data_IF_833453939201
#
_entry.id   IF_833453939201
#
_cell.length_a   1.000
_cell.length_b   1.000
_cell.length_c   1.000
_cell.angle_alpha   90.00
_cell.angle_beta   90.00
_cell.angle_gamma   90.00
#
_symmetry.space_group_name_H-M   'P 1'
#
loop_
_entity.id
_entity.type
_entity.pdbx_description
1 polymer ?
#
# COMPACT_ATOMS: atom_id res chain seq x y z
N UNK A 1 201.29 1.34 142.80
CA UNK A 1 200.78 2.00 142.12
C UNK A 1 201.11 1.32 140.81
N UNK A 2 200.13 0.81 139.26
CA UNK A 2 200.53 0.57 138.19
C UNK A 2 199.59 1.13 137.56
N UNK A 3 199.69 2.24 137.07
CA UNK A 3 198.87 2.76 136.04
C UNK A 3 198.05 2.23 134.82
N UNK A 4 196.70 1.98 135.04
CA UNK A 4 195.90 1.28 133.99
C UNK A 4 195.43 1.84 132.83
N UNK A 5 195.75 2.02 131.45
CA UNK A 5 195.77 2.59 130.24
C UNK A 5 193.74 2.61 129.69
N UNK A 6 193.66 4.36 129.17
CA UNK A 6 192.30 4.14 129.25
C UNK A 6 191.50 3.09 127.51
N UNK A 7 192.56 2.28 127.43
CA UNK A 7 192.32 0.74 126.14
C UNK A 7 191.59 -0.12 127.28
N UNK A 8 192.43 -0.61 128.02
CA UNK A 8 191.87 -1.64 128.95
C UNK A 8 190.63 -1.15 129.33
N UNK A 9 189.85 0.12 129.97
CA UNK A 9 188.47 -0.01 130.40
C UNK A 9 187.63 0.07 129.38
N UNK A 10 187.76 -0.09 127.98
CA UNK A 10 186.54 0.13 126.75
C UNK A 10 186.81 -1.69 126.87
N UNK A 11 187.71 -2.27 126.65
CA UNK A 11 187.74 -3.91 126.84
C UNK A 11 187.36 -4.31 127.54
N UNK A 12 187.54 -3.72 128.79
CA UNK A 12 186.39 -4.39 129.90
C UNK A 12 185.49 -4.19 129.92
N UNK A 13 184.66 -2.66 129.43
CA UNK A 13 183.03 -2.45 129.19
C UNK A 13 182.54 -3.58 128.01
N UNK A 14 183.07 -4.01 126.90
CA UNK A 14 182.93 -4.57 126.39
C UNK A 14 183.11 -6.34 126.55
N UNK A 15 184.06 -6.76 127.49
CA UNK A 15 183.94 -7.54 127.90
C UNK A 15 182.83 -7.92 129.36
N UNK A 16 182.58 -6.59 130.19
CA UNK A 16 181.58 -6.88 131.18
C UNK A 16 179.96 -6.86 130.58
N UNK A 17 179.71 -5.93 129.08
CA UNK A 17 178.54 -6.19 128.55
C UNK A 17 178.39 -7.87 127.84
N UNK A 18 179.68 -8.88 127.31
CA UNK A 18 179.79 -9.61 126.66
C UNK A 18 179.22 -11.04 127.80
N UNK A 19 179.89 -10.74 129.19
CA UNK A 19 179.88 -11.52 130.10
C UNK A 19 178.60 -11.28 130.70
N UNK A 20 177.73 -10.17 130.93
CA UNK A 20 176.69 -9.74 131.18
C UNK A 20 175.34 -10.29 130.50
N UNK A 21 175.66 -10.15 129.28
CA UNK A 21 174.84 -10.78 128.05
C UNK A 21 174.96 -12.52 127.85
N UNK A 22 176.38 -13.04 127.95
CA UNK A 22 176.30 -14.40 128.31
C UNK A 22 175.24 -15.24 129.82
N UNK A 23 176.01 -14.28 130.63
CA UNK A 23 175.00 -14.32 132.38
C UNK A 23 173.70 -14.45 131.66
N UNK A 24 172.93 -12.92 131.32
CA UNK A 24 171.65 -13.22 130.44
C UNK A 24 171.14 -14.53 129.66
N UNK A 25 171.90 -14.94 128.97
CA UNK A 25 171.52 -16.08 128.19
C UNK A 25 171.92 -17.53 129.20
N UNK A 26 172.55 -17.78 129.80
CA UNK A 26 172.94 -18.73 130.76
C UNK A 26 171.83 -18.87 131.63
N UNK A 27 171.23 -17.64 131.85
CA UNK A 27 169.69 -17.73 132.96
C UNK A 27 168.89 -18.16 132.19
N UNK A 28 168.65 -18.19 130.47
CA UNK A 28 167.35 -18.34 129.74
C UNK A 28 167.80 -20.03 129.47
N UNK A 29 169.11 -20.34 129.48
CA UNK A 29 169.42 -21.35 128.59
C UNK A 29 169.27 -22.76 129.72
N UNK A 30 169.85 -22.31 130.73
CA UNK A 30 170.06 -23.33 131.48
C UNK A 30 168.91 -23.47 132.51
N UNK A 31 167.48 -22.64 132.58
CA UNK A 31 166.53 -22.90 133.09
C UNK A 31 165.57 -23.47 132.06
N UNK A 32 165.28 -25.14 132.12
CA UNK A 32 164.81 -25.81 131.71
C UNK A 32 163.16 -25.38 131.23
N UNK A 33 162.37 -24.19 132.39
CA UNK A 33 161.45 -24.56 132.37
C UNK A 33 161.25 -23.76 131.29
N UNK A 34 162.07 -22.42 131.26
CA UNK A 34 162.21 -21.04 130.16
C UNK A 34 162.56 -21.69 128.56
N UNK A 35 163.14 -22.78 128.67
CA UNK A 35 163.78 -23.35 127.76
C UNK A 35 162.44 -24.02 126.82
N UNK A 36 161.71 -24.94 127.31
CA UNK A 36 160.94 -25.49 127.28
C UNK A 36 159.17 -24.77 127.06
N UNK A 37 159.20 -23.52 127.69
CA UNK A 37 157.83 -23.17 127.54
C UNK A 37 157.88 -20.95 128.34
N UNK A 38 159.06 -20.58 127.52
CA UNK A 38 159.45 -19.73 127.41
C UNK A 38 158.95 -18.61 126.31
N UNK A 39 157.99 -17.84 126.85
CA UNK A 39 157.38 -16.42 126.32
C UNK A 39 157.14 -15.23 127.56
N UNK A 40 157.50 -14.04 126.51
CA UNK A 40 156.57 -12.57 127.25
C UNK A 40 155.41 -12.48 127.69
N UNK A 41 154.59 -12.92 128.67
CA UNK A 41 153.43 -12.87 129.10
C UNK A 41 152.99 -11.14 128.85
N UNK A 42 154.19 -10.18 129.31
CA UNK A 42 153.41 -8.96 128.68
C UNK A 42 153.38 -8.35 127.68
N UNK A 43 154.10 -9.02 126.55
CA UNK A 43 154.06 -8.74 125.20
C UNK A 43 152.83 -9.43 124.79
N UNK A 44 152.26 -10.40 125.13
CA UNK A 44 151.07 -11.07 124.48
C UNK A 44 149.86 -10.35 125.35
N UNK A 45 149.97 -9.94 126.78
CA UNK A 45 148.82 -9.18 126.70
C UNK A 45 148.50 -7.82 126.32
N UNK A 46 149.74 -7.53 125.49
CA UNK A 46 149.51 -5.81 124.75
C UNK A 46 149.18 -6.40 123.11
N UNK A 47 149.51 -7.46 123.02
CA UNK A 47 149.27 -8.10 121.93
C UNK A 47 147.48 -8.75 121.33
N UNK A 48 146.92 -8.99 122.67
CA UNK A 48 145.55 -9.14 122.67
C UNK A 48 144.98 -7.94 123.24
N UNK A 49 145.42 -6.94 123.93
CA UNK A 49 144.89 -5.59 124.04
C UNK A 49 144.87 -4.92 122.39
N UNK A 50 146.07 -5.13 121.69
CA UNK A 50 145.80 -4.35 120.27
C UNK A 50 144.87 -5.46 119.72
N UNK A 51 144.94 -6.84 119.56
CA UNK A 51 143.56 -7.38 118.73
C UNK A 51 142.42 -7.14 119.29
N UNK A 52 142.11 -6.68 120.54
CA UNK A 52 140.72 -6.06 120.88
C UNK A 52 140.14 -4.52 120.35
N UNK A 53 141.24 -3.92 120.65
CA UNK A 53 141.00 -2.41 119.93
C UNK A 53 140.62 -3.03 118.41
N UNK A 54 141.56 -3.40 117.39
CA UNK A 54 141.51 -3.95 116.36
C UNK A 54 140.00 -4.36 115.77
N UNK A 55 139.26 -5.17 116.83
CA UNK A 55 138.48 -6.38 116.74
C UNK A 55 137.12 -5.04 117.23
N UNK A 56 137.26 -4.18 118.32
CA UNK A 56 136.36 -3.34 118.19
C UNK A 56 136.08 -2.23 117.15
N UNK A 57 137.11 -1.65 116.56
CA UNK A 57 137.04 -1.02 115.27
C UNK A 57 136.55 -1.32 114.40
N UNK A 58 136.58 -2.59 113.96
CA UNK A 58 136.38 -3.19 112.96
C UNK A 58 134.81 -3.38 113.54
N UNK A 59 134.47 -3.88 114.32
CA UNK A 59 132.98 -3.62 115.02
C UNK A 59 131.85 -3.11 114.71
N UNK A 60 132.69 -1.51 115.44
CA UNK A 60 132.42 -0.43 115.15
C UNK A 60 132.35 0.05 113.63
N UNK A 61 133.06 -0.09 112.92
CA UNK A 61 132.81 -0.04 111.12
C UNK A 61 132.20 -0.72 110.70
N UNK A 62 131.66 -1.84 111.31
CA UNK A 62 130.19 -2.77 110.51
C UNK A 62 129.61 -2.46 111.30
N UNK A 63 129.43 -1.97 112.32
CA UNK A 63 128.07 -1.28 112.78
C UNK A 63 127.88 0.06 112.24
N UNK A 64 128.36 0.85 111.79
CA UNK A 64 128.32 1.80 111.01
C UNK A 64 127.72 1.60 109.65
N UNK A 65 128.24 0.93 109.00
CA UNK A 65 127.67 0.56 107.61
C UNK A 65 126.51 -0.41 107.59
N UNK A 66 126.37 -1.18 109.18
CA UNK A 66 125.00 -1.92 109.24
C UNK A 66 123.98 -0.81 109.25
N UNK A 67 124.43 0.56 110.29
CA UNK A 67 123.28 1.33 110.22
C UNK A 67 122.94 1.95 108.66
N UNK A 68 124.20 2.61 107.98
CA UNK A 68 123.99 3.35 106.74
C UNK A 68 122.95 2.00 106.03
N UNK A 69 123.31 1.32 105.85
CA UNK A 69 122.48 0.31 105.17
C UNK A 69 121.24 0.14 105.62
N UNK A 70 120.87 0.34 106.56
CA UNK A 70 119.34 0.18 107.41
C UNK A 70 118.66 1.67 106.69
N UNK A 71 119.09 2.45 106.64
CA UNK A 71 118.88 3.91 106.22
C UNK A 71 118.82 4.02 104.71
N UNK A 72 119.40 3.30 104.18
CA UNK A 72 119.43 3.14 102.21
C UNK A 72 117.95 2.36 101.96
N UNK A 73 118.05 0.93 102.99
CA UNK A 73 117.03 0.13 102.44
C UNK A 73 115.77 1.17 102.71
N UNK A 74 115.94 2.44 103.81
CA UNK A 74 114.65 2.74 103.95
C UNK A 74 114.15 3.85 103.22
N UNK A 75 114.92 4.32 102.63
CA UNK A 75 115.47 5.13 102.02
C UNK A 75 114.70 5.25 100.43
N UNK A 76 115.04 3.87 99.97
CA UNK A 76 114.50 2.80 98.54
C UNK A 76 113.13 2.45 98.75
N UNK A 77 112.69 2.08 100.12
CA UNK A 77 111.43 1.43 100.14
C UNK A 77 110.21 2.65 99.99
N UNK A 78 110.89 4.28 100.50
CA UNK A 78 110.40 5.22 100.83
C UNK A 78 109.87 5.82 98.98
N UNK A 79 110.87 5.77 98.03
CA UNK A 79 111.12 5.87 97.20
C UNK A 79 110.16 5.03 95.69
N UNK A 80 110.15 4.10 96.02
CA UNK A 80 109.35 2.83 95.51
C UNK A 80 107.37 3.06 96.26
N UNK A 81 107.86 3.23 97.39
CA UNK A 81 106.42 3.82 97.57
C UNK A 81 106.12 5.08 96.89
N UNK A 82 106.66 5.90 96.19
CA UNK A 82 106.19 6.87 96.16
C UNK A 82 106.03 6.70 94.37
N UNK A 83 106.49 5.88 93.91
CA UNK A 83 106.41 5.41 92.77
C UNK A 83 105.54 4.81 92.26
N UNK A 84 105.16 4.15 92.98
CA UNK A 84 103.90 2.85 93.04
C UNK A 84 102.78 4.23 93.20
N UNK A 85 102.84 5.32 93.65
CA UNK A 85 101.69 5.81 93.86
C UNK A 85 101.44 6.91 93.27
N UNK A 86 102.48 7.80 92.17
CA UNK A 86 102.73 8.34 91.44
C UNK A 86 102.16 7.48 89.85
N UNK A 87 102.38 6.18 89.39
CA UNK A 87 102.05 5.28 88.87
C UNK A 87 100.95 5.13 89.18
N UNK A 88 100.11 4.85 90.16
CA UNK A 88 98.56 4.94 90.41
C UNK A 88 97.96 6.00 90.21
N UNK A 89 98.50 7.60 90.40
CA UNK A 89 97.56 8.31 90.15
C UNK A 89 98.26 8.93 88.41
N UNK A 90 99.03 8.43 88.07
CA UNK A 90 98.87 8.77 86.45
C UNK A 90 98.02 7.56 85.52
N UNK A 91 98.05 6.40 86.41
CA UNK A 91 96.83 5.76 85.68
C UNK A 91 95.45 5.80 85.80
N UNK A 92 95.02 6.70 86.89
CA UNK A 92 93.86 7.02 87.61
C UNK A 92 93.70 8.04 86.59
N UNK A 93 94.58 9.12 86.29
CA UNK A 93 94.19 10.82 85.30
C UNK A 93 93.57 10.29 84.08
N UNK A 94 94.72 9.26 83.37
CA UNK A 94 94.34 8.45 82.19
C UNK A 94 93.44 7.74 82.06
N UNK A 95 92.83 7.11 82.71
CA UNK A 95 91.43 6.57 82.91
C UNK A 95 90.44 7.90 82.72
N UNK A 96 90.57 8.53 84.20
CA UNK A 96 89.27 9.76 83.90
C UNK A 96 89.51 10.31 82.53
N UNK A 97 90.84 11.02 82.14
CA UNK A 97 90.73 11.56 80.64
C UNK A 97 89.98 10.56 79.86
N UNK A 98 90.58 9.58 79.36
CA UNK A 98 89.38 8.43 78.40
C UNK A 98 88.10 8.55 78.84
N UNK A 99 87.45 8.27 80.48
CA UNK A 99 85.99 8.08 80.50
C UNK A 99 85.76 9.55 80.23
N UNK A 100 86.15 10.70 80.05
CA UNK A 100 85.58 11.91 80.26
C UNK A 100 85.98 12.82 78.95
N UNK A 101 86.72 12.34 78.04
CA UNK A 101 87.19 13.10 77.01
C UNK A 101 87.17 12.43 75.34
N UNK A 102 87.29 11.21 76.22
CA UNK A 102 87.42 10.00 74.68
C UNK A 102 86.10 8.82 74.23
N UNK A 103 84.69 9.55 75.32
CA UNK A 103 83.31 8.64 75.34
C UNK A 103 82.91 8.54 72.96
N UNK A 104 82.94 7.72 73.09
CA UNK A 104 82.09 6.81 71.80
C UNK A 104 81.70 8.38 71.42
N UNK A 105 80.58 9.10 72.18
CA UNK A 105 79.46 9.83 71.33
C UNK A 105 79.96 11.38 71.35
N UNK A 106 81.46 11.82 71.66
CA UNK A 106 82.51 12.81 71.31
C UNK A 106 83.12 12.24 69.94
N UNK A 107 82.95 11.18 69.33
CA UNK A 107 83.24 11.09 68.25
C UNK A 107 82.73 11.78 67.05
N UNK A 108 83.77 12.30 66.31
CA UNK A 108 83.23 13.03 65.00
C UNK A 108 82.00 12.40 64.06
N UNK A 109 82.61 11.16 63.94
CA UNK A 109 81.53 9.94 63.11
C UNK A 109 80.54 9.38 64.14
N UNK A 110 80.20 9.70 64.97
CA UNK A 110 79.19 9.38 65.89
C UNK A 110 78.18 9.21 65.43
N UNK A 111 77.52 10.33 64.98
CA UNK A 111 75.91 10.18 63.83
C UNK A 111 75.76 9.36 63.34
N UNK A 112 77.49 8.72 62.05
CA UNK A 112 76.63 7.42 61.48
C UNK A 112 76.66 6.40 62.05
N UNK A 113 77.27 6.13 63.42
CA UNK A 113 77.19 4.77 64.60
C UNK A 113 76.77 4.59 65.63
N UNK A 114 75.90 5.59 65.70
CA UNK A 114 74.47 5.93 66.31
C UNK A 114 73.72 4.91 66.50
N UNK A 115 73.57 3.92 67.26
CA UNK A 115 72.44 2.86 67.02
C UNK A 115 71.07 3.50 67.70
N UNK A 116 70.93 4.47 67.60
CA UNK A 116 69.63 5.12 67.43
C UNK A 116 69.56 6.15 66.76
N UNK A 117 70.29 6.33 65.52
CA UNK A 117 70.17 7.36 64.62
C UNK A 117 68.80 6.96 63.67
N UNK A 118 68.51 5.38 63.42
CA UNK A 118 67.02 6.05 62.67
C UNK A 118 65.87 6.06 63.19
N UNK A 119 65.55 6.17 64.80
CA UNK A 119 64.69 6.49 65.63
C UNK A 119 64.73 8.27 65.70
N UNK A 120 66.33 8.81 65.38
CA UNK A 120 66.31 10.25 65.61
C UNK A 120 66.48 10.93 64.30
N UNK A 121 66.13 10.17 62.80
CA UNK A 121 65.94 10.40 61.92
C UNK A 121 64.23 11.15 61.94
N UNK A 122 64.04 11.81 60.80
CA UNK A 122 62.89 12.50 60.45
C UNK A 122 62.45 11.80 59.16
N UNK A 123 61.12 11.32 58.80
CA UNK A 123 60.84 10.41 57.74
C UNK A 123 61.49 11.57 56.63
N UNK A 124 61.69 10.75 55.88
CA UNK A 124 61.58 11.65 54.08
C UNK A 124 60.99 12.67 53.75
N UNK A 125 59.36 11.88 53.50
CA UNK A 125 58.28 12.98 53.59
C UNK A 125 57.41 12.78 54.46
N UNK A 126 57.13 13.83 55.35
CA UNK A 126 56.16 14.04 56.45
C UNK A 126 54.75 14.54 56.37
N UNK A 127 54.55 15.44 55.28
CA UNK A 127 53.26 16.15 54.55
C UNK A 127 54.09 16.31 53.05
N UNK A 128 52.59 16.20 52.15
CA UNK A 128 52.98 16.80 51.28
C UNK A 128 52.83 17.93 50.66
N UNK A 129 52.92 19.27 51.51
CA UNK A 129 53.34 20.68 51.62
C UNK A 129 54.48 20.69 52.64
N UNK A 130 55.48 19.71 52.34
CA UNK A 130 56.62 19.52 53.31
C UNK A 130 57.79 20.46 52.32
N UNK A 131 58.31 21.40 52.69
CA UNK A 131 58.83 22.47 52.11
C UNK A 131 60.70 21.61 51.55
N UNK A 132 60.51 20.80 52.43
CA UNK A 132 61.74 20.40 52.55
C UNK A 132 61.73 19.21 50.94
N UNK A 133 61.05 18.59 50.39
CA UNK A 133 60.78 18.07 49.16
C UNK A 133 60.56 18.67 47.97
N UNK A 134 62.03 19.40 47.33
CA UNK A 134 61.90 20.00 45.92
C UNK A 134 61.71 19.27 45.09
N UNK A 135 61.77 19.58 43.82
CA UNK A 135 61.79 18.23 42.41
C UNK A 135 62.85 17.45 42.73
N UNK A 136 64.36 17.75 42.89
CA UNK A 136 65.36 16.83 42.94
C UNK A 136 65.71 15.93 43.81
N UNK A 137 64.78 15.77 45.26
CA UNK A 137 64.13 14.70 46.06
C UNK A 137 63.92 13.75 45.59
N UNK A 138 63.24 13.80 44.47
CA UNK A 138 62.29 12.63 44.28
C UNK A 138 61.44 12.14 45.30
N UNK A 139 60.62 12.51 46.21
CA UNK A 139 60.20 12.17 47.27
C UNK A 139 58.19 12.57 47.20
N UNK A 140 58.12 13.27 45.48
CA UNK A 140 56.74 13.90 45.54
C UNK A 140 56.73 14.05 43.96
N UNK A 141 55.90 13.46 42.97
CA UNK A 141 55.95 13.37 42.20
C UNK A 141 54.03 14.16 41.77
N UNK A 142 54.29 15.02 40.98
CA UNK A 142 52.74 15.69 40.37
C UNK A 142 51.78 14.96 39.84
N UNK A 143 52.56 13.78 39.48
CA UNK A 143 51.56 12.83 38.83
C UNK A 143 50.50 11.67 39.59
N UNK A 144 51.09 11.94 40.97
CA UNK A 144 50.40 11.17 42.35
C UNK A 144 49.26 12.11 42.44
N UNK A 145 48.01 11.84 42.06
CA UNK A 145 46.74 12.05 41.94
C UNK A 145 45.74 12.07 43.51
N UNK A 146 46.31 12.36 44.48
CA UNK A 146 45.72 12.45 45.88
C UNK A 146 44.27 12.13 45.95
N UNK A 147 43.87 13.02 45.06
CA UNK A 147 42.59 13.69 44.93
C UNK A 147 41.47 12.86 43.99
N UNK A 148 42.21 11.77 43.50
CA UNK A 148 41.67 10.85 42.45
C UNK A 148 39.75 10.10 42.92
N UNK A 149 39.44 9.73 44.24
CA UNK A 149 39.17 9.31 43.99
C UNK A 149 37.61 10.41 44.53
N UNK A 150 37.82 11.45 44.67
CA UNK A 150 36.84 12.66 44.87
C UNK A 150 36.72 13.03 43.44
N UNK A 151 37.46 13.38 42.55
CA UNK A 151 37.48 13.93 40.71
C UNK A 151 36.83 12.56 40.62
N UNK A 152 36.74 11.32 40.88
CA UNK A 152 36.08 10.56 40.19
C UNK A 152 34.73 10.24 40.36
N UNK A 153 34.97 10.82 42.14
CA UNK A 153 32.98 10.74 42.51
C UNK A 153 32.34 12.03 42.19
N UNK A 154 32.86 12.68 41.51
CA UNK A 154 32.27 14.11 41.08
C UNK A 154 32.29 13.61 39.55
N UNK A 155 32.76 13.01 38.76
CA UNK A 155 32.64 13.06 37.36
C UNK A 155 31.24 11.62 37.43
N UNK A 156 31.28 11.04 38.31
CA UNK A 156 29.82 9.99 38.60
C UNK A 156 28.96 10.45 38.67
N UNK A 157 28.96 12.12 39.59
CA UNK A 157 27.79 12.26 40.28
C UNK A 157 27.22 13.24 38.71
N UNK A 158 28.31 14.00 38.00
CA UNK A 158 28.35 14.33 36.32
C UNK A 158 27.67 13.94 35.67
N UNK A 159 27.52 12.44 35.45
CA UNK A 159 27.32 11.75 34.89
C UNK A 159 25.64 10.96 34.96
N UNK A 160 25.78 10.53 36.55
CA UNK A 160 24.70 10.26 36.72
C UNK A 160 23.50 11.84 36.49
N UNK A 161 23.80 13.30 36.97
CA UNK A 161 22.40 13.70 36.49
C UNK A 161 22.65 14.14 34.94
N UNK A 162 23.54 13.93 34.05
CA UNK A 162 23.59 14.11 32.57
C UNK A 162 22.48 12.79 32.22
N UNK A 163 22.48 11.55 32.51
CA UNK A 163 21.81 10.62 32.54
C UNK A 163 20.18 10.97 33.09
N UNK A 164 20.29 10.97 34.18
CA UNK A 164 18.97 11.66 34.69
C UNK A 164 18.18 12.42 33.88
N UNK A 165 18.76 13.89 33.30
CA UNK A 165 18.23 14.68 32.36
C UNK A 165 18.26 13.97 31.37
N UNK A 166 18.72 13.15 30.89
CA UNK A 166 18.26 12.60 28.86
C UNK A 166 17.31 11.45 29.16
N UNK A 167 17.29 10.78 30.68
CA UNK A 167 16.10 10.31 30.77
C UNK A 167 14.58 10.70 30.51
N UNK A 168 14.52 11.90 31.32
CA UNK A 168 13.42 12.51 31.23
C UNK A 168 12.99 13.45 30.09
N UNK A 169 14.51 13.65 29.68
CA UNK A 169 14.01 14.37 28.31
C UNK A 169 13.46 13.45 27.00
N UNK A 170 13.64 12.44 27.09
CA UNK A 170 13.37 11.11 26.59
C UNK A 170 11.71 10.62 27.17
N UNK A 171 11.57 10.61 28.48
CA UNK A 171 9.83 10.52 28.98
C UNK A 171 8.96 11.11 28.58
N UNK A 172 9.60 12.85 28.36
CA UNK A 172 8.54 13.81 28.32
C UNK A 172 8.53 13.61 26.10
N UNK A 173 9.39 13.73 26.05
CA UNK A 173 8.97 13.46 24.23
C UNK A 173 8.54 12.10 23.94
N UNK A 174 8.52 10.72 24.91
CA UNK A 174 7.40 10.34 24.68
C UNK A 174 6.30 10.16 24.63
N UNK A 175 5.82 10.95 25.85
CA UNK A 175 4.64 11.30 26.58
C UNK A 175 4.03 11.89 25.90
N UNK A 176 4.60 13.33 24.86
CA UNK A 176 4.73 14.14 23.93
C UNK A 176 3.59 13.14 22.24
N UNK A 177 4.61 12.50 22.46
CA UNK A 177 4.67 11.59 21.35
C UNK A 177 3.30 10.91 21.46
N UNK A 178 2.71 10.47 22.06
CA UNK A 178 1.86 9.22 22.71
C UNK A 178 0.37 10.34 22.78
N UNK A 179 0.84 11.56 23.38
CA UNK A 179 -0.36 12.73 23.60
C UNK A 179 -0.60 12.78 22.04
N UNK A 180 0.11 13.13 21.24
CA UNK A 180 0.12 13.51 19.73
C UNK A 180 -0.44 12.20 18.71
N UNK A 181 -0.22 11.02 19.28
CA UNK A 181 -1.14 9.73 18.55
C UNK A 181 -2.38 9.82 18.91
N UNK A 182 -2.67 9.70 20.23
CA UNK A 182 -4.16 9.86 20.73
C UNK A 182 -4.68 10.88 20.33
N UNK A 183 -4.03 12.36 19.96
CA UNK A 183 -5.30 13.14 19.67
C UNK A 183 -5.17 13.12 18.21
N UNK A 184 -4.19 12.67 17.37
CA UNK A 184 -4.50 11.70 15.94
C UNK A 184 -5.62 11.03 15.19
N UNK A 185 -5.48 9.94 16.64
CA UNK A 185 -6.68 9.01 16.59
C UNK A 185 -7.95 9.43 16.92
N UNK A 186 -8.09 10.27 17.72
CA UNK A 186 -9.18 10.80 18.34
C UNK A 186 -10.21 11.37 16.89
N UNK A 187 -8.73 12.42 16.33
CA UNK A 187 -9.60 13.21 14.96
C UNK A 187 -9.94 12.40 13.88
N UNK A 188 -9.37 11.07 13.63
CA UNK A 188 -9.38 10.41 12.96
C UNK A 188 -10.88 9.30 12.73
N UNK A 189 -10.94 9.04 14.26
CA UNK A 189 -12.28 8.59 14.64
C UNK A 189 -13.56 9.60 14.42
N UNK A 190 -13.35 10.38 14.62
CA UNK A 190 -14.18 12.02 14.70
C UNK A 190 -14.52 11.67 13.25
N UNK A 191 -13.63 11.67 12.02
CA UNK A 191 -13.48 11.95 10.68
C UNK A 191 -14.70 10.81 10.51
N UNK A 192 -14.51 9.41 10.34
CA UNK A 192 -14.99 8.07 10.24
C UNK A 192 -16.48 8.36 11.11
N UNK A 193 -16.68 8.81 12.18
CA UNK A 193 -17.94 8.91 12.45
C UNK A 193 -18.94 10.17 11.55
N UNK A 194 -18.20 11.39 11.41
CA UNK A 194 -18.88 12.19 10.41
C UNK A 194 -18.95 11.68 9.07
N UNK A 195 -17.92 10.94 8.20
CA UNK A 195 -18.30 10.25 7.34
C UNK A 195 -19.46 9.10 7.55
N UNK A 196 -19.59 8.68 8.52
CA UNK A 196 -20.60 7.19 8.38
C UNK A 196 -22.02 7.98 8.59
N UNK A 197 -21.57 8.88 9.24
CA UNK A 197 -23.43 10.17 9.18
C UNK A 197 -23.78 10.77 8.05
N UNK A 198 -22.90 11.24 7.24
CA UNK A 198 -23.31 11.99 5.78
C UNK A 198 -23.41 10.78 4.96
N UNK A 199 -22.79 9.60 4.88
CA UNK A 199 -23.43 8.37 4.02
C UNK A 199 -24.88 8.06 4.36
N UNK A 200 -24.75 7.84 5.68
CA UNK A 200 -26.70 7.50 6.15
C UNK A 200 -27.49 8.50 5.54
N UNK A 201 -27.34 9.97 6.03
CA UNK A 201 -28.06 11.18 5.32
C UNK A 201 -28.18 10.77 3.85
N UNK A 202 -27.07 10.33 2.87
CA UNK A 202 -27.29 10.41 2.11
C UNK A 202 -27.57 9.17 1.23
N UNK A 203 -27.47 7.86 1.86
CA UNK A 203 -28.68 6.95 1.41
C UNK A 203 -29.97 7.18 1.82
N UNK A 204 -30.42 8.43 2.45
CA UNK A 204 -32.01 8.65 3.16
C UNK A 204 -32.38 8.97 1.84
N UNK A 205 -31.71 10.68 1.86
CA UNK A 205 -32.05 11.46 0.81
C UNK A 205 -32.14 10.80 -0.70
N UNK A 206 -31.42 9.82 -1.26
CA UNK A 206 -31.39 9.13 -2.37
C UNK A 206 -32.38 8.18 -2.25
N UNK A 207 -33.03 6.69 -1.08
CA UNK A 207 -34.35 6.74 -0.95
C UNK A 207 -35.54 7.45 -1.25
N UNK A 208 -35.42 8.52 -0.44
CA UNK A 208 -36.41 9.49 -0.33
C UNK A 208 -36.31 10.14 -1.73
N UNK A 209 -35.89 10.63 -2.61
CA UNK A 209 -36.10 11.08 -4.14
C UNK A 209 -36.35 9.85 -5.01
N UNK A 210 -35.68 8.24 -4.61
CA UNK A 210 -36.19 7.44 -5.41
C UNK A 210 -37.79 7.22 -5.64
N UNK A 211 -37.91 7.37 -4.06
CA UNK A 211 -39.68 7.27 -3.93
C UNK A 211 -40.50 8.21 -4.30
N UNK A 212 -39.91 9.52 -4.13
CA UNK A 212 -40.58 10.96 -4.99
C UNK A 212 -40.67 10.14 -6.68
N UNK A 213 -39.53 10.23 -6.94
CA UNK A 213 -39.85 9.43 -8.65
C UNK A 213 -40.84 8.29 -9.09
N UNK A 214 -40.77 7.50 -7.84
CA UNK A 214 -41.65 6.33 -8.33
C UNK A 214 -43.11 7.05 -8.38
N UNK A 215 -43.51 8.17 -7.03
CA UNK A 215 -44.76 7.99 -7.15
C UNK A 215 -45.16 8.82 -8.37
N UNK A 216 -44.19 10.21 -8.39
CA UNK A 216 -44.39 10.98 -10.04
C UNK A 216 -44.71 9.96 -11.59
N UNK A 217 -43.69 8.82 -11.38
CA UNK A 217 -44.13 8.27 -12.78
C UNK A 217 -45.57 6.95 -12.68
N UNK A 218 -45.36 6.58 -11.45
CA UNK A 218 -47.08 5.94 -11.01
C UNK A 218 -48.09 7.24 -11.60
N UNK A 219 -47.84 8.54 -11.06
CA UNK A 219 -49.17 9.20 -11.75
C UNK A 219 -48.92 9.56 -13.24
N UNK A 220 -47.83 9.60 -13.39
CA UNK A 220 -47.74 10.13 -14.70
C UNK A 220 -48.43 8.83 -15.62
N UNK A 221 -48.23 7.57 -15.54
CA UNK A 221 -48.53 5.97 -16.10
C UNK A 221 -50.20 6.39 -15.91
N UNK A 222 -50.85 6.68 -14.48
CA UNK A 222 -52.16 6.45 -14.09
C UNK A 222 -53.09 7.68 -15.52
N UNK A 223 -52.13 9.08 -15.54
CA UNK A 223 -53.00 9.89 -16.41
C UNK A 223 -52.47 10.02 -17.95
N UNK A 224 -51.71 9.11 -18.30
CA UNK A 224 -51.57 8.64 -19.69
C UNK A 224 -52.48 7.64 -19.74
N UNK A 225 -52.65 6.79 -19.18
CA UNK A 225 -53.56 5.77 -19.38
C UNK A 225 -55.08 6.06 -19.62
N UNK A 226 -55.61 7.62 -18.15
CA UNK A 226 -56.94 7.63 -18.33
C UNK A 226 -57.43 8.14 -19.70
N UNK A 227 -55.74 9.53 -20.23
CA UNK A 227 -55.70 9.76 -21.96
C UNK A 227 -56.25 8.77 -22.91
N UNK A 228 -55.34 7.69 -22.33
CA UNK A 228 -55.54 6.77 -23.56
C UNK A 228 -57.25 6.02 -23.58
N UNK A 229 -57.62 5.86 -22.45
CA UNK A 229 -59.12 5.53 -22.20
C UNK A 229 -60.01 6.63 -22.80
N UNK A 230 -59.54 7.97 -22.65
CA UNK A 230 -60.24 8.86 -23.40
C UNK A 230 -60.40 9.27 -25.04
N UNK A 231 -59.16 8.84 -25.49
CA UNK A 231 -58.68 8.84 -26.61
C UNK A 231 -59.68 7.57 -27.62
N UNK A 232 -59.77 6.06 -26.65
CA UNK A 232 -60.40 5.51 -27.15
C UNK A 232 -62.03 5.82 -27.42
N UNK A 233 -62.37 6.30 -26.05
CA UNK A 233 -63.76 6.49 -26.47
C UNK A 233 -63.93 7.66 -27.19
N UNK A 234 -63.54 8.70 -27.33
CA UNK A 234 -63.84 9.55 -28.29
C UNK A 234 -63.43 8.88 -29.68
N UNK A 235 -62.51 8.15 -29.74
CA UNK A 235 -62.55 7.49 -31.15
C UNK A 235 -63.85 6.96 -31.45
N UNK A 236 -64.10 5.97 -30.56
CA UNK A 236 -65.24 4.80 -30.67
C UNK A 236 -66.37 5.98 -31.10
N UNK A 237 -66.95 6.93 -29.88
CA UNK A 237 -67.89 7.95 -30.31
C UNK A 237 -67.80 8.63 -31.85
N UNK A 238 -66.50 8.65 -32.42
CA UNK A 238 -66.19 9.51 -33.73
C UNK A 238 -66.66 8.13 -34.99
N UNK A 239 -66.11 7.20 -34.75
CA UNK A 239 -66.26 5.93 -35.13
C UNK A 239 -67.98 5.34 -35.57
N UNK A 240 -68.85 5.58 -34.30
CA UNK A 240 -70.35 5.68 -33.90
C UNK A 240 -70.87 7.04 -34.74
N UNK A 241 -70.29 8.19 -35.13
CA UNK A 241 -70.84 9.15 -35.66
C UNK A 241 -70.84 8.89 -36.88
N UNK A 242 -69.52 8.04 -37.62
CA UNK A 242 -69.31 8.09 -38.81
C UNK A 242 -70.58 6.91 -39.36
N UNK A 243 -70.03 5.71 -39.02
CA UNK A 243 -71.13 4.86 -38.85
C UNK A 243 -72.50 5.35 -39.09
N UNK A 244 -72.93 6.31 -38.27
CA UNK A 244 -74.82 6.52 -38.06
C UNK A 244 -74.56 7.59 -39.27
N UNK A 245 -73.92 8.30 -39.80
CA UNK A 245 -73.39 9.18 -40.62
C UNK A 245 -73.65 8.69 -42.11
N UNK A 246 -72.85 7.60 -41.94
CA UNK A 246 -72.75 6.49 -43.42
C UNK A 246 -74.28 6.00 -43.44
N UNK A 247 -74.71 5.35 -42.49
CA UNK A 247 -75.95 4.87 -42.92
C UNK A 247 -77.49 5.83 -43.17
N UNK A 248 -77.27 6.78 -42.23
CA UNK A 248 -77.98 8.18 -42.81
C UNK A 248 -77.65 8.71 -44.22
N UNK A 249 -76.49 8.45 -44.42
CA UNK A 249 -76.20 8.90 -46.28
C UNK A 249 -77.21 8.44 -47.15
N UNK A 250 -77.08 9.33 -48.17
CA UNK A 250 -78.04 8.56 -49.59
C UNK A 250 -77.28 7.88 -50.13
N UNK A 251 -75.87 7.35 -49.94
CA UNK A 251 -75.11 6.25 -50.62
C UNK A 251 -75.82 5.18 -50.26
N UNK A 252 -76.03 4.67 -48.65
CA UNK A 252 -76.17 3.65 -47.99
C UNK A 252 -77.94 3.03 -48.37
N UNK A 253 -78.74 4.37 -47.78
CA UNK A 253 -80.16 4.68 -47.71
C UNK A 253 -80.66 4.08 -49.17
N UNK A 254 -79.82 4.40 -50.48
CA UNK A 254 -80.33 4.43 -51.95
C UNK A 254 -81.09 5.32 -51.82
N UNK A 255 -81.53 6.90 -51.11
CA UNK A 255 -82.41 7.65 -51.25
C UNK A 255 -82.91 7.58 -53.00
N UNK A 256 -84.22 7.83 -53.35
CA UNK A 256 -84.65 7.65 -54.34
C UNK A 256 -84.62 9.57 -55.22
N UNK A 257 -84.82 10.10 -54.01
CA UNK A 257 -84.64 11.58 -54.21
C UNK A 257 -83.19 12.09 -54.88
N UNK A 258 -82.24 11.64 -54.54
CA UNK A 258 -80.87 11.97 -55.72
C UNK A 258 -81.27 12.02 -56.77
N UNK A 259 -82.46 11.44 -57.74
CA UNK A 259 -82.55 11.90 -58.76
C UNK A 259 -83.01 12.41 -59.36
N UNK A 260 -83.75 13.22 -58.48
CA UNK A 260 -84.48 14.64 -58.10
C UNK A 260 -83.41 15.97 -58.97
N UNK A 261 -83.78 16.13 -60.28
CA UNK A 261 -82.69 17.06 -60.74
C UNK A 261 -83.50 18.59 -59.93
N UNK A 262 -82.18 18.97 -60.02
CA UNK A 262 -82.54 20.57 -59.58
C UNK A 262 -83.24 21.79 -60.77
N UNK A 263 -83.25 21.23 -61.72
CA UNK A 263 -84.25 21.84 -62.78
C UNK A 263 -85.17 21.50 -63.13
N UNK A 264 -86.11 21.01 -62.36
CA UNK A 264 -87.69 20.28 -62.18
C UNK A 264 -87.97 19.16 -61.94
N UNK A 265 -89.32 18.81 -61.55
CA UNK A 265 -89.68 17.31 -60.76
C UNK A 265 -89.72 16.41 -61.94
N UNK A 266 -90.08 16.87 -63.08
CA UNK A 266 -89.87 15.73 -64.56
C UNK A 266 -89.00 15.60 -65.06
N UNK A 267 -87.63 16.07 -64.21
CA UNK A 267 -86.07 15.81 -65.18
C UNK A 267 -85.81 15.25 -63.89
N UNK A 268 -84.74 13.89 -64.52
CA UNK A 268 -83.81 13.34 -63.48
C UNK A 268 -82.39 13.53 -64.14
N UNK A 269 -81.60 13.25 -63.27
CA UNK A 269 -79.92 13.13 -63.06
C UNK A 269 -79.77 11.47 -63.77
N UNK A 270 -79.28 11.33 -64.54
CA UNK A 270 -79.06 10.31 -65.60
C UNK A 270 -78.35 8.95 -64.90
N UNK A 271 -76.65 9.68 -64.35
CA UNK A 271 -76.07 8.86 -63.51
C UNK A 271 -76.79 8.70 -62.37
N UNK A 272 -77.95 8.96 -62.03
CA UNK A 272 -77.79 8.86 -60.00
C UNK A 272 -79.30 8.26 -60.36
N UNK A 273 -80.37 7.62 -61.18
CA UNK A 273 -81.48 6.80 -61.73
C UNK A 273 -81.34 5.47 -60.89
N UNK A 274 -82.47 5.67 -60.37
CA UNK A 274 -82.41 4.37 -59.59
C UNK A 274 -84.39 3.37 -60.18
N UNK A 275 -84.50 3.45 -61.08
CA UNK A 275 -85.52 3.30 -61.52
C UNK A 275 -86.86 3.99 -61.19
N UNK A 276 -88.08 3.22 -62.10
CA UNK A 276 -89.41 3.85 -61.66
C UNK A 276 -89.96 3.98 -60.20
N UNK A 277 -90.50 5.04 -59.68
CA UNK A 277 -91.45 4.93 -58.25
C UNK A 277 -92.13 3.60 -58.81
N UNK A 278 -92.76 3.34 -57.27
CA UNK A 278 -93.51 2.37 -57.30
C UNK A 278 -94.84 2.77 -57.74
N UNK A 279 -95.27 3.97 -57.15
CA UNK A 279 -96.50 4.69 -57.93
C UNK A 279 -96.42 4.53 -59.66
N UNK A 280 -95.40 4.70 -60.11
CA UNK A 280 -95.27 5.09 -61.68
C UNK A 280 -95.31 3.43 -62.11
N UNK A 281 -94.72 2.44 -61.63
CA UNK A 281 -95.20 0.79 -62.12
C UNK A 281 -96.34 0.44 -61.92
N UNK A 282 -96.98 0.79 -60.95
CA UNK A 282 -98.56 0.68 -60.81
C UNK A 282 -99.66 1.89 -61.68
N UNK A 283 -99.19 2.77 -62.04
CA UNK A 283 -99.70 3.02 -63.19
C UNK A 283 -99.59 2.56 -64.81
N UNK A 284 -98.15 1.96 -65.03
CA UNK A 284 -98.10 0.91 -66.16
C UNK A 284 -98.57 0.06 -65.85
N UNK A 285 -99.24 -0.83 -64.74
CA UNK A 285 -99.54 -1.99 -64.49
C UNK A 285 -101.24 -2.06 -65.20
N UNK A 286 -101.49 -0.96 -64.26
CA UNK A 286 -102.98 -0.77 -64.60
C UNK A 286 -103.17 -0.23 -66.31
N UNK A 287 -102.74 0.60 -66.85
CA UNK A 287 -102.39 0.74 -68.19
C UNK A 287 -102.25 -0.75 -69.04
N UNK A 288 -101.57 -1.57 -68.54
CA UNK A 288 -101.58 -3.00 -69.00
C UNK A 288 -102.71 -3.85 -69.13
N UNK A 289 -102.97 -3.70 -67.97
CA UNK A 289 -104.84 -4.65 -67.85
C UNK A 289 -105.66 -3.81 -68.92
N UNK A 290 -105.79 -2.51 -68.84
CA UNK A 290 -106.90 -2.01 -69.87
C UNK A 290 -106.65 -2.26 -71.46
N UNK A 291 -105.14 -2.21 -71.82
CA UNK A 291 -105.07 -2.92 -72.93
C UNK A 291 -105.23 -4.06 -73.08
N UNK A 292 -104.72 -5.16 -72.44
CA UNK A 292 -105.45 -6.95 -72.46
C UNK A 292 -106.82 -6.76 -72.44
N UNK A 293 -107.94 -5.52 -71.79
CA UNK A 293 -109.27 -5.72 -72.02
C UNK A 293 -109.29 -5.29 -73.36
N UNK A 294 -109.01 -4.53 -74.13
CA UNK A 294 -109.01 -3.46 -75.20
C UNK A 294 -108.89 -4.66 -76.75
N UNK A 295 -107.92 -5.21 -76.15
CA UNK A 295 -107.48 -6.68 -76.70
C UNK A 295 -108.44 -7.38 -76.93
N UNK A 296 -108.91 -8.06 -76.06
CA UNK A 296 -110.19 -9.30 -76.08
C UNK A 296 -111.27 -8.22 -77.03
N UNK A 297 -111.91 -7.02 -76.61
CA UNK A 297 -112.61 -6.60 -76.83
C UNK A 297 -112.70 -6.33 -78.73
N UNK A 298 -111.80 -6.19 -79.47
CA UNK A 298 -111.10 -6.45 -80.78
C UNK A 298 -111.05 -7.34 -80.76
N UNK A 299 -110.88 -8.71 -80.48
CA UNK A 299 -110.77 -10.23 -80.93
C UNK A 299 -112.42 -10.54 -81.50
N UNK A 300 -113.49 -9.87 -80.25
CA UNK A 300 -114.40 -10.94 -80.22
C UNK A 300 -114.97 -10.19 -81.16
N UNK A 301 -115.38 -8.54 -82.22
CA UNK A 301 -115.30 -7.66 -83.07
C UNK A 301 -115.15 -8.55 -84.33
N UNK A 302 -114.05 -8.81 -84.29
CA UNK A 302 -113.46 -9.86 -85.61
C UNK A 302 -113.86 -10.89 -85.94
N UNK A 303 -114.15 -11.91 -84.99
CA UNK A 303 -114.78 -12.75 -85.04
C UNK A 303 -116.53 -12.49 -85.54
N UNK A 304 -116.93 -11.78 -85.25
CA UNK A 304 -118.20 -11.33 -85.77
C UNK A 304 -117.90 -11.12 -86.79
N UNK A 305 -117.02 -10.13 -87.48
CA UNK A 305 -116.97 -9.88 -88.77
C UNK A 305 -116.36 -11.18 -89.96
N UNK A 306 -115.66 -12.11 -89.35
CA UNK A 306 -115.67 -12.91 -90.27
C UNK A 306 -116.61 -13.97 -90.58
N UNK A 307 -117.71 -14.05 -89.77
CA UNK A 307 -118.76 -15.21 -89.47
C UNK A 307 -119.78 -14.12 -91.08
N UNK A 308 -119.94 -13.20 -90.88
CA UNK A 308 -120.93 -12.39 -91.68
C UNK A 308 -120.70 -11.89 -93.01
N UNK A 309 -118.79 -12.62 -93.19
CA UNK A 309 -118.12 -12.58 -94.97
C UNK A 309 -118.23 -14.20 -95.35
N UNK A 310 -118.10 -14.93 -94.63
CA UNK A 310 -118.19 -16.53 -95.07
C UNK A 310 -119.99 -16.42 -95.52
N UNK A 311 -121.22 -15.87 -94.61
CA UNK A 311 -122.48 -16.05 -94.95
C UNK A 311 -122.52 -15.37 -96.36
N UNK A 312 -121.99 -14.36 -96.60
CA UNK A 312 -121.71 -13.77 -98.05
C UNK A 312 -120.97 -14.35 -98.69
N UNK A 313 -120.01 -14.85 -98.55
CA UNK A 313 -119.23 -16.23 -99.58
C UNK A 313 -120.10 -17.02 -100.14
N UNK A 314 -120.51 -17.91 -99.25
CA UNK A 314 -121.39 -18.63 -99.50
C UNK A 314 -122.81 -18.86 -100.40
N UNK A 315 -123.53 -17.62 -100.15
CA UNK A 315 -124.61 -17.58 -100.67
C UNK A 315 -124.08 -16.57 -102.59
N UNK A 316 -122.95 -16.16 -102.14
CA UNK A 316 -122.43 -15.64 -103.94
C UNK A 316 -121.98 -16.95 -105.05
N UNK A 317 -121.05 -17.58 -103.99
CA UNK A 317 -120.89 -19.33 -104.73
C UNK A 317 -122.25 -19.80 -105.29
N UNK A 318 -123.43 -19.42 -104.58
CA UNK A 318 -124.59 -20.26 -105.50
C UNK A 318 -125.29 -19.64 -106.26
N UNK A 319 -125.02 -18.50 -106.51
CA UNK A 319 -125.92 -17.76 -107.45
C UNK A 319 -124.58 -17.82 -108.64
N UNK A 320 -123.87 -17.70 -108.95
CA UNK A 320 -122.49 -18.34 -109.77
C UNK A 320 -123.05 -19.80 -110.47
N UNK A 321 -123.07 -20.63 -109.66
CA UNK A 321 -123.12 -22.09 -110.07
C UNK A 321 -124.37 -21.79 -110.96
N UNK A 322 -125.47 -21.55 -110.41
CA UNK A 322 -126.82 -21.29 -111.19
C UNK A 322 -126.69 -20.47 -112.56
N UNK A 323 -125.62 -19.43 -112.42
CA UNK A 323 -125.53 -19.06 -114.30
C UNK A 323 -125.10 -19.55 -114.82
N UNK A 324 -123.96 -20.38 -114.36
CA UNK A 324 -122.76 -21.09 -115.32
C UNK A 324 -124.16 -22.47 -116.09
N UNK A 325 -124.90 -22.99 -115.44
CA UNK A 325 -125.45 -24.07 -116.12
C UNK A 325 -126.39 -23.63 -116.87
N UNK A 326 -126.99 -22.04 -117.25
CA UNK A 326 -127.78 -21.88 -117.74
C UNK A 326 -127.11 -21.55 -119.37
N UNK A 327 -125.55 -20.88 -119.06
CA UNK A 327 -124.99 -20.27 -120.00
C UNK A 327 -124.51 -21.87 -121.26
N UNK A 328 -124.09 -23.15 -120.30
CA UNK A 328 -124.54 -23.98 -120.92
C UNK A 328 -124.95 -24.43 -121.91
N UNK A 329 -126.10 -24.78 -121.32
CA UNK A 329 -127.69 -25.11 -121.73
C UNK A 329 -127.46 -24.09 -123.49
N UNK A 330 -127.13 -22.85 -123.44
CA UNK A 330 -127.41 -22.26 -124.65
C UNK A 330 -126.24 -22.73 -125.39
N UNK A 331 -125.17 -22.83 -125.20
CA UNK A 331 -124.08 -22.85 -125.69
C UNK A 331 -124.07 -24.30 -126.63
N UNK A 332 -125.20 -25.38 -126.34
CA UNK A 332 -125.25 -26.60 -126.71
C UNK A 332 -126.28 -26.44 -127.50
N UNK A 333 -127.27 -25.66 -127.71
CA UNK A 333 -128.59 -25.52 -128.62
C UNK A 333 -127.89 -24.17 -129.76
N UNK A 334 -126.61 -23.48 -129.41
CA UNK A 334 -126.30 -22.64 -130.65
C UNK A 334 -125.19 -23.61 -131.81
N UNK A 335 -124.73 -24.89 -130.79
CA UNK A 335 -123.59 -24.77 -131.70
C UNK A 335 -124.35 -25.99 -132.41
N UNK A 336 -125.57 -26.91 -132.28
CA UNK A 336 -126.07 -27.63 -132.63
C UNK A 336 -127.17 -27.17 -133.95
N UNK A 337 -127.70 -25.62 -133.62
CA UNK A 337 -127.94 -24.84 -134.87
C UNK A 337 -126.85 -24.63 -136.07
N UNK A 338 -125.45 -24.28 -135.62
CA UNK A 338 -124.54 -23.96 -136.65
C UNK A 338 -124.69 -25.19 -137.67
N UNK A 339 -123.81 -26.56 -136.64
CA UNK A 339 -123.91 -27.52 -137.47
C UNK A 339 -125.08 -27.82 -138.79
N UNK A 340 -126.18 -28.03 -138.18
CA UNK A 340 -127.80 -27.82 -139.12
C UNK A 340 -127.37 -27.18 -140.16
N UNK A 341 -126.78 -25.72 -140.06
CA UNK A 341 -126.79 -24.55 -140.95
C UNK A 341 -125.74 -25.18 -142.14
N UNK A 342 -124.39 -25.30 -141.55
CA UNK A 342 -122.77 -25.77 -142.42
C UNK A 342 -123.34 -27.13 -143.48
N UNK A 343 -124.29 -28.00 -142.97
CA UNK A 343 -124.64 -29.16 -143.76
C UNK A 343 -125.27 -28.92 -144.83
N UNK A 344 -126.19 -27.71 -144.87
CA UNK A 344 -127.17 -27.48 -145.86
C UNK A 344 -126.33 -26.24 -146.91
N UNK A 345 -125.50 -25.83 -146.24
CA UNK A 345 -124.36 -24.84 -147.53
C UNK A 345 -123.49 -26.25 -147.94
N UNK A 346 -123.20 -27.09 -147.44
CA UNK A 346 -122.05 -28.08 -147.75
C UNK A 346 -122.74 -28.74 -148.80
N UNK A 347 -123.98 -29.31 -149.18
CA UNK A 347 -125.17 -29.50 -149.89
C UNK A 347 -125.58 -28.70 -151.33
N UNK A 348 -125.59 -27.62 -150.94
CA UNK A 348 -125.62 -26.45 -152.29
C UNK A 348 -124.55 -26.49 -153.15
N UNK A 349 -123.33 -26.37 -152.63
CA UNK A 349 -122.00 -26.63 -153.22
C UNK A 349 -121.47 -27.62 -153.90
N UNK A 350 -122.15 -29.08 -153.81
CA UNK A 350 -121.72 -30.48 -154.44
C UNK A 350 -122.54 -30.05 -155.84
N UNK A 351 -124.11 -29.84 -155.87
CA UNK A 351 -125.05 -29.99 -156.71
C UNK A 351 -125.22 -28.92 -158.18
N UNK A 352 -124.51 -27.61 -157.86
CA UNK A 352 -124.01 -26.80 -158.75
C UNK A 352 -122.93 -27.23 -160.09
N UNK A 353 -121.93 -28.50 -159.76
CA UNK A 353 -120.69 -28.40 -160.41
C UNK A 353 -120.72 -29.59 -161.90
N UNK A 354 -122.22 -30.00 -162.04
CA UNK A 354 -122.36 -31.10 -163.28
C UNK A 354 -123.57 -30.32 -164.08
N UNK A 355 -123.67 -29.16 -164.38
CA UNK A 355 -124.38 -28.89 -165.84
C UNK A 355 -124.04 -27.42 -166.19
N UNK A 356 -123.42 -27.30 -167.28
CA UNK A 356 -123.53 -26.15 -168.37
C UNK A 356 -121.99 -25.31 -167.90
N UNK A 357 -121.13 -24.41 -168.22
CA UNK A 357 -121.47 -23.84 -169.55
C UNK A 357 -121.54 -22.86 -169.00
N UNK A 358 -120.70 -21.67 -169.84
CA UNK A 358 -120.82 -20.07 -169.83
C UNK A 358 -121.02 -19.54 -169.14
N UNK A 359 -121.11 -18.13 -169.03
CA UNK A 359 -120.25 -17.33 -169.18
C UNK A 359 -119.98 -15.47 -168.74
N UNK A 360 -118.58 -14.64 -168.70
CA UNK A 360 -118.92 -13.28 -168.79
C UNK A 360 -119.65 -13.01 -167.10
N UNK A 361 -118.25 -11.83 -166.31
CA UNK A 361 -118.85 -10.22 -166.08
C UNK A 361 -119.00 -10.11 -164.99
N UNK A 362 -117.57 -8.74 -165.06
CA UNK A 362 -118.30 -7.80 -163.93
C UNK A 362 -118.97 -7.76 -162.45
N UNK A 363 -118.52 -7.32 -161.59
CA UNK A 363 -118.14 -6.01 -161.06
C UNK A 363 -117.61 -5.61 -159.39
N UNK A 364 -116.83 -5.39 -159.16
CA UNK A 364 -117.00 -4.00 -158.13
C UNK A 364 -117.12 -4.60 -156.28
N UNK A 365 -116.06 -4.41 -155.73
CA UNK A 365 -115.31 -3.14 -155.04
C UNK A 365 -116.14 -3.59 -153.43
N UNK A 366 -115.58 -3.82 -152.27
CA UNK A 366 -115.36 -2.17 -151.28
C UNK A 366 -115.47 -3.19 -149.78
N UNK A 367 -114.33 -3.21 -148.72
CA UNK A 367 -113.76 -1.64 -148.50
C UNK A 367 -112.91 -1.96 -147.28
N UNK A 368 -111.82 -1.80 -146.68
CA UNK A 368 -111.29 -1.76 -145.36
C UNK A 368 -111.30 -0.66 -144.40
N UNK A 369 -112.36 0.27 -143.75
CA UNK A 369 -111.91 1.07 -143.12
C UNK A 369 -112.83 1.46 -141.20
N UNK A 370 -111.73 1.22 -141.19
CA UNK A 370 -111.67 1.86 -139.79
C UNK A 370 -112.75 2.36 -138.32
N UNK A 371 -112.07 1.97 -137.87
CA UNK A 371 -113.23 2.17 -135.97
C UNK A 371 -113.86 1.83 -135.01
N UNK A 372 -112.97 1.86 -133.65
CA UNK A 372 -113.77 1.35 -132.85
C UNK A 372 -115.05 2.17 -132.22
N UNK A 373 -115.43 1.91 -130.74
CA UNK A 373 -114.94 1.71 -129.45
C UNK A 373 -115.58 0.41 -129.08
N UNK A 374 -115.38 -0.66 -127.58
CA UNK A 374 -114.48 -0.05 -126.82
C UNK A 374 -115.03 -1.22 -125.70
N UNK A 375 -113.75 -1.34 -124.77
CA UNK A 375 -113.83 -1.79 -123.52
C UNK A 375 -113.44 -3.50 -123.04
N UNK A 376 -112.31 -3.93 -122.39
CA UNK A 376 -111.49 -4.60 -121.16
C UNK A 376 -112.91 -5.41 -120.39
N UNK A 377 -112.42 -6.61 -119.98
CA UNK A 377 -110.97 -6.27 -119.07
C UNK A 377 -110.16 -7.58 -118.83
N UNK A 378 -109.07 -7.65 -118.40
CA UNK A 378 -108.11 -8.29 -116.94
C UNK A 378 -107.88 -9.80 -117.39
N UNK A 379 -106.88 -10.50 -117.38
CA UNK A 379 -106.09 -11.06 -117.13
C UNK A 379 -104.47 -10.92 -117.07
N UNK A 380 -103.68 -10.84 -116.25
CA UNK A 380 -103.03 -11.55 -115.23
C UNK A 380 -102.14 -12.46 -115.77
N UNK A 381 -101.00 -11.79 -115.73
CA UNK A 381 -99.87 -12.63 -115.55
C UNK A 381 -98.47 -12.42 -114.58
N UNK A 382 -98.42 -13.11 -113.71
CA UNK A 382 -97.30 -13.08 -112.31
C UNK A 382 -96.02 -12.61 -112.95
N UNK A 383 -95.43 -12.48 -112.15
CA UNK A 383 -93.79 -12.46 -112.33
C UNK A 383 -93.21 -11.83 -110.78
N UNK A 384 -92.30 -12.11 -109.82
CA UNK A 384 -91.52 -11.14 -108.75
C UNK A 384 -90.41 -10.64 -109.25
N UNK A 385 -90.28 -9.39 -108.55
CA UNK A 385 -89.41 -8.63 -108.42
C UNK A 385 -89.56 -7.57 -106.51
N UNK A 386 -88.16 -8.06 -106.26
CA UNK A 386 -87.30 -7.55 -105.31
C UNK A 386 -87.83 -5.56 -105.43
N UNK A 387 -87.93 -4.85 -103.74
CA UNK A 387 -86.98 -3.91 -103.13
C UNK A 387 -86.81 -3.98 -101.84
N UNK A 388 -85.64 -3.75 -101.44
CA UNK A 388 -85.10 -3.72 -100.44
C UNK A 388 -85.68 -2.30 -99.89
N UNK A 389 -86.15 -2.19 -98.79
CA UNK A 389 -85.29 -1.09 -98.01
C UNK A 389 -85.96 -1.49 -96.82
#
# INVERSE_FOLDING_TARGET
MKAVLAKDLEQDAKLAKRTHAELCKQQRVFNARNRIIGGDTQAWDIQVHDQRIKEATEKARHETFAAELRQNDKVICILDDREKRDRKCLCRAISDFQQNCQKPETRREFDLSDPLALKKELPARQSDSDVRNTVSGMQKFMGEDLNFQERKKFQEEQMREWSLQQHREWERARADQKFAEDHYTQTRLNFDETASHLQKLESITRKAVCAAVKEFNRKQAMESAERKRQEKRQEQEDNMAEISSQLRGDLLSENPQQAASSFGPHRVVPDRWKGMSREQLEGVRLAQKQQIQEKLRLQEEARQRDLDWDRRRVQKARVALLGERRQHRQQCEDRRALDRSNLRLAAEQRLQCAGHGWARGRQRSSAPIKRGPGLFPLKRLFIFIYIYI
#
